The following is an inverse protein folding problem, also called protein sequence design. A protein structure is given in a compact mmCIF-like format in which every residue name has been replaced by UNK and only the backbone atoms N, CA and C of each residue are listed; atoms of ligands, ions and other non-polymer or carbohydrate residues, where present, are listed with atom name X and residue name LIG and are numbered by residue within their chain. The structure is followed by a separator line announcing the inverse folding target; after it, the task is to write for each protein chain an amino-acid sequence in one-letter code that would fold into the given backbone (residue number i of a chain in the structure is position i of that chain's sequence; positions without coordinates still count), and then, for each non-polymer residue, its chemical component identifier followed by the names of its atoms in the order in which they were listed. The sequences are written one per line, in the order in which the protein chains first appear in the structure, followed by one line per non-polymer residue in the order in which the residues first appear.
data_IF_518917803461
#
_entry.id   IF_518917803461
#
_cell.length_a   1.000
_cell.length_b   1.000
_cell.length_c   1.000
_cell.angle_alpha   90.00
_cell.angle_beta   90.00
_cell.angle_gamma   90.00
#
_symmetry.space_group_name_H-M   'P 1'
#
loop_
_entity.id
_entity.type
_entity.pdbx_description
1 polymer ?
#
# COMPACT_ATOMS: atom_id res chain seq x y z
N UNK A 1 -9.04 8.93 25.69
CA UNK A 1 -8.94 8.67 24.10
C UNK A 1 -8.41 10.16 23.37
N UNK A 2 -9.22 11.26 23.20
CA UNK A 2 -8.76 12.63 22.91
C UNK A 2 -7.24 12.85 23.26
N UNK A 3 -6.81 12.94 24.23
CA UNK A 3 -5.14 12.97 24.08
C UNK A 3 -4.24 12.36 23.65
N UNK A 4 -4.70 10.93 23.12
CA UNK A 4 -4.07 9.84 22.52
C UNK A 4 -3.71 10.08 21.12
N UNK A 5 -4.51 10.57 20.29
CA UNK A 5 -5.05 11.01 19.31
C UNK A 5 -4.00 12.48 18.93
N UNK A 6 -4.32 13.36 19.82
CA UNK A 6 -4.01 14.87 20.00
C UNK A 6 -1.86 14.21 20.00
N UNK A 7 -1.52 13.61 21.01
CA UNK A 7 -0.19 12.69 21.07
C UNK A 7 0.60 12.21 19.95
N UNK A 8 -0.52 11.50 19.43
CA UNK A 8 -0.23 10.45 17.77
C UNK A 8 0.36 11.99 16.92
N UNK A 9 -0.70 12.96 16.92
CA UNK A 9 -0.57 14.31 15.86
C UNK A 9 0.62 15.10 15.74
N UNK A 10 0.85 15.23 17.59
CA UNK A 10 2.12 15.51 17.77
C UNK A 10 3.70 15.26 17.62
N UNK A 11 3.37 14.19 18.23
CA UNK A 11 4.32 12.80 17.31
C UNK A 11 5.27 13.12 16.16
N UNK A 12 4.17 13.37 15.01
CA UNK A 12 4.58 13.81 13.41
C UNK A 12 4.84 14.65 13.49
N UNK A 13 3.63 15.96 14.12
CA UNK A 13 4.49 17.30 13.31
C UNK A 13 5.50 18.20 13.68
N UNK A 14 6.28 17.56 14.59
CA UNK A 14 7.88 17.90 15.21
C UNK A 14 8.92 17.00 14.22
N UNK A 15 8.14 15.99 13.07
CA UNK A 15 9.88 15.79 12.74
C UNK A 15 8.87 15.83 11.27
N UNK A 16 10.64 15.31 10.43
CA UNK A 16 10.42 15.22 8.80
C UNK A 16 9.78 13.77 8.26
N UNK A 17 8.50 13.38 8.87
CA UNK A 17 7.95 12.59 8.26
C UNK A 17 7.31 12.35 6.85
N UNK A 18 7.34 13.81 6.21
CA UNK A 18 7.34 14.16 5.25
C UNK A 18 8.80 13.45 4.04
N UNK A 19 9.69 13.44 4.58
CA UNK A 19 10.74 12.61 3.95
C UNK A 19 10.58 11.69 3.51
N UNK A 20 10.28 10.89 5.03
CA UNK A 20 10.03 9.22 4.47
C UNK A 20 9.35 8.87 3.91
N UNK A 21 8.55 9.70 4.08
CA UNK A 21 6.45 9.67 3.19
C UNK A 21 6.90 9.64 1.51
N UNK A 22 7.98 10.62 1.40
CA UNK A 22 8.79 11.38 -0.12
C UNK A 22 9.17 9.70 -0.56
N UNK A 23 10.48 9.19 0.51
CA UNK A 23 10.86 8.08 0.15
C UNK A 23 10.47 6.27 -0.17
N UNK A 24 9.32 6.06 0.67
CA UNK A 24 8.70 5.38 0.21
C UNK A 24 7.69 5.38 -0.71
N UNK A 25 6.89 6.31 -1.17
CA UNK A 25 6.26 6.61 -2.27
C UNK A 25 7.10 6.68 -3.11
N UNK A 26 8.31 7.19 -3.59
CA UNK A 26 9.13 7.00 -4.65
C UNK A 26 9.86 5.46 -5.18
N UNK A 27 9.69 4.64 -3.97
CA UNK A 27 10.37 3.25 -3.98
C UNK A 27 9.09 2.62 -4.51
N UNK A 28 7.95 2.69 -4.22
CA UNK A 28 6.38 2.25 -4.03
C UNK A 28 6.29 2.54 -5.20
N UNK A 29 6.27 4.01 -6.09
CA UNK A 29 5.77 4.04 -7.36
C UNK A 29 6.84 3.43 -8.81
N UNK A 30 7.83 3.64 -8.47
CA UNK A 30 9.03 2.45 -8.83
C UNK A 30 8.79 1.08 -9.66
N UNK A 31 8.11 0.48 -8.04
CA UNK A 31 7.82 -1.03 -8.07
C UNK A 31 6.59 -1.06 -8.63
N UNK A 32 5.82 -0.36 -8.98
CA UNK A 32 4.36 -0.53 -9.41
C UNK A 32 4.16 -0.96 -10.98
N UNK A 33 4.86 -0.05 -11.71
CA UNK A 33 5.12 -0.45 -12.96
C UNK A 33 5.73 -1.75 -13.34
N UNK A 34 6.67 -1.94 -13.04
CA UNK A 34 7.47 -3.39 -12.69
C UNK A 34 6.64 -4.21 -12.11
N UNK A 35 6.07 -4.00 -11.13
CA UNK A 35 5.16 -4.99 -10.21
C UNK A 35 3.94 -5.67 -10.86
N UNK A 36 3.27 -4.74 -11.81
CA UNK A 36 1.92 -4.90 -12.46
C UNK A 36 2.69 -5.98 -13.89
N UNK A 37 3.63 -5.46 -14.74
CA UNK A 37 4.07 -6.86 -15.47
C UNK A 37 3.92 -8.03 -15.01
N UNK A 38 4.65 -7.99 -13.69
CA UNK A 38 4.70 -9.49 -13.15
C UNK A 38 3.71 -9.82 -13.01
N UNK A 39 2.24 -9.14 -12.35
CA UNK A 39 1.05 -9.54 -12.30
C UNK A 39 0.21 -10.01 -13.15
N UNK A 40 0.67 -9.34 -14.24
CA UNK A 40 -0.11 -9.74 -15.43
C UNK A 40 0.62 -10.65 -16.36
N UNK A 41 1.85 -11.33 -16.20
CA UNK A 41 2.51 -12.20 -16.54
C UNK A 41 2.14 -13.45 -15.57
N UNK A 42 2.41 -13.68 -14.67
CA UNK A 42 1.84 -14.52 -13.95
C UNK A 42 0.97 -15.16 -14.02
N UNK A 43 -0.63 -14.27 -14.17
CA UNK A 43 -1.90 -14.51 -14.49
C UNK A 43 -1.50 -14.84 -15.87
N UNK A 44 -1.34 -14.42 -16.82
CA UNK A 44 -1.28 -15.18 -18.00
C UNK A 44 -0.85 -16.43 -18.12
N UNK A 45 0.44 -16.99 -16.95
CA UNK A 45 0.23 -18.49 -17.23
C UNK A 45 -0.75 -19.57 -16.72
N UNK A 46 -1.70 -18.67 -15.97
CA UNK A 46 -2.64 -19.24 -15.04
C UNK A 46 -3.95 -19.10 -16.13
N UNK A 47 -4.33 -17.96 -16.97
CA UNK A 47 -5.73 -17.49 -17.12
C UNK A 47 -4.67 -17.06 -18.41
N UNK A 48 -6.10 -16.14 -19.51
CA UNK A 48 -5.76 -15.40 -20.54
C UNK A 48 -5.18 -14.36 -20.47
N UNK A 49 -4.39 -13.69 -21.07
CA UNK A 49 -4.04 -12.38 -20.87
C UNK A 49 -5.36 -11.10 -21.17
N UNK A 50 -6.12 -11.83 -21.64
CA UNK A 50 -7.28 -11.22 -21.61
C UNK A 50 -7.80 -10.75 -20.12
N UNK A 51 -8.28 -11.99 -19.86
CA UNK A 51 -8.74 -12.10 -18.27
C UNK A 51 -8.01 -11.10 -17.08
N UNK A 52 -6.57 -11.38 -17.33
CA UNK A 52 -5.51 -10.70 -16.44
C UNK A 52 -5.71 -9.24 -16.56
N UNK A 53 -6.13 -8.59 -17.73
CA UNK A 53 -6.37 -7.55 -17.79
C UNK A 53 -7.59 -6.94 -17.53
N UNK A 54 -8.54 -7.80 -17.37
CA UNK A 54 -10.11 -7.70 -17.27
C UNK A 54 -9.99 -7.47 -15.40
N UNK A 55 -9.17 -8.24 -15.09
CA UNK A 55 -8.80 -8.14 -13.56
C UNK A 55 -8.42 -6.93 -12.98
N UNK A 56 -6.71 -6.72 -13.98
CA UNK A 56 -6.43 -5.48 -13.39
C UNK A 56 -7.14 -4.13 -13.41
N UNK A 57 -8.02 -4.12 -14.54
CA UNK A 57 -8.91 -3.09 -14.78
C UNK A 57 -10.10 -2.81 -13.88
N UNK A 58 -10.64 -3.76 -13.34
CA UNK A 58 -11.36 -3.72 -11.99
C UNK A 58 -11.04 -3.65 -10.89
N UNK A 59 -9.68 -3.63 -10.61
CA UNK A 59 -8.78 -3.46 -9.38
C UNK A 59 -8.34 -1.23 -9.98
N UNK A 60 -8.07 -1.35 -10.92
CA UNK A 60 -7.92 0.02 -11.17
C UNK A 60 -8.88 0.84 -10.93
N UNK A 61 -9.96 0.22 -11.03
CA UNK A 61 -11.34 0.84 -10.34
C UNK A 61 -11.14 1.60 -9.52
N UNK A 62 -10.40 1.22 -7.98
CA UNK A 62 -10.38 1.72 -6.79
C UNK A 62 -8.76 2.81 -6.51
N UNK A 63 -8.53 2.92 -7.65
CA UNK A 63 -7.50 4.51 -7.92
C UNK A 63 -8.05 5.95 -8.67
N UNK A 64 -7.64 6.37 -8.01
CA UNK A 64 -7.92 7.66 -8.39
C UNK A 64 -7.71 8.01 -10.06
N UNK A 65 -8.86 8.68 -10.95
CA UNK A 65 -8.75 8.49 -12.25
C UNK A 65 -7.65 9.18 -12.79
N UNK A 66 -6.47 9.47 -12.63
CA UNK A 66 -5.25 9.67 -13.16
C UNK A 66 -3.95 8.60 -13.19
N UNK A 67 -4.32 8.23 -11.70
CA UNK A 67 -3.70 6.85 -11.57
C UNK A 67 -4.37 5.44 -12.67
N UNK A 68 -5.65 5.60 -12.90
CA UNK A 68 -6.49 4.87 -13.61
C UNK A 68 -5.69 4.43 -14.79
N UNK A 69 -5.76 5.67 -15.87
CA UNK A 69 -5.65 6.30 -17.11
C UNK A 69 -4.20 5.55 -17.45
N UNK A 70 -2.93 5.86 -16.52
CA UNK A 70 -1.64 5.72 -16.72
C UNK A 70 -1.70 4.11 -16.58
N UNK A 71 -2.45 3.41 -15.33
CA UNK A 71 -2.28 1.99 -15.26
C UNK A 71 -3.13 1.09 -16.88
N UNK A 72 -4.42 1.50 -16.92
CA UNK A 72 -4.76 1.02 -18.10
C UNK A 72 -3.90 1.29 -19.32
N UNK A 73 -3.51 2.67 -19.76
CA UNK A 73 -2.68 2.25 -20.76
C UNK A 73 -1.75 1.55 -20.51
N UNK A 74 -0.74 1.48 -19.73
CA UNK A 74 0.61 0.69 -19.13
C UNK A 74 -0.12 -1.19 -19.66
N UNK A 75 -1.14 -1.25 -19.05
CA UNK A 75 -2.06 -2.83 -19.19
C UNK A 75 -2.45 -2.88 -20.47
N UNK A 76 -2.76 -2.55 -21.39
CA UNK A 76 -3.18 -2.35 -22.96
C UNK A 76 -1.54 -2.45 -23.46
N UNK A 77 -0.57 -1.61 -23.25
CA UNK A 77 0.64 -1.59 -23.92
C UNK A 77 1.12 -3.14 -23.48
N UNK A 78 1.03 -3.89 -22.26
CA UNK A 78 1.51 -5.29 -21.81
C UNK A 78 1.00 -6.29 -22.25
N UNK A 79 -0.33 -5.93 -22.62
CA UNK A 79 -1.20 -7.07 -23.20
C UNK A 79 -0.95 -7.22 -24.65
N UNK A 80 -0.81 -6.47 -25.39
CA UNK A 80 -0.51 -6.50 -26.88
C UNK A 80 1.06 -6.65 -27.30
N UNK A 81 2.03 -6.60 -25.74
CA UNK A 81 3.63 -7.23 -26.32
C UNK A 81 3.34 -8.81 -26.74
N UNK A 82 4.46 -9.07 -27.95
CA UNK A 82 4.85 -10.46 -27.85
C UNK A 82 5.74 -10.86 -26.78
N UNK A 83 5.24 -12.51 -26.40
CA UNK A 83 5.43 -12.88 -25.59
C UNK A 83 6.85 -13.57 -25.49
N UNK A 84 7.24 -13.46 -26.74
CA UNK A 84 8.93 -13.20 -26.54
C UNK A 84 9.73 -12.49 -26.43
N UNK A 85 9.35 -11.18 -26.25
CA UNK A 85 10.13 -9.76 -25.87
C UNK A 85 10.00 -9.63 -24.30
N UNK A 86 8.66 -10.53 -24.14
CA UNK A 86 8.40 -10.53 -22.04
C UNK A 86 9.58 -11.28 -21.56
N UNK A 87 10.65 -12.07 -21.97
CA UNK A 87 11.30 -12.73 -21.48
C UNK A 87 12.59 -12.03 -20.91
N UNK A 88 13.46 -11.47 -21.64
CA UNK A 88 14.31 -10.39 -21.25
C UNK A 88 14.09 -9.38 -20.54
N UNK A 89 13.42 -8.69 -21.07
CA UNK A 89 12.77 -7.53 -20.49
C UNK A 89 12.00 -7.78 -19.25
N UNK A 90 11.41 -8.95 -18.82
CA UNK A 90 10.76 -9.69 -17.77
C UNK A 90 11.99 -9.41 -17.09
N UNK A 91 12.75 -10.44 -17.11
CA UNK A 91 13.96 -10.74 -16.13
C UNK A 91 14.41 -9.08 -15.18
N UNK A 92 14.64 -8.27 -15.97
CA UNK A 92 14.83 -6.82 -15.32
C UNK A 92 14.06 -6.11 -15.09
N UNK A 93 12.40 -5.97 -15.38
CA UNK A 93 11.56 -5.47 -14.59
C UNK A 93 11.46 -6.37 -13.15
N UNK A 94 11.84 -7.66 -13.33
CA UNK A 94 11.31 -8.52 -11.95
C UNK A 94 13.02 -7.83 -10.82
N UNK A 95 14.31 -7.49 -11.38
CA UNK A 95 14.71 -7.11 -10.89
C UNK A 95 14.92 -6.11 -10.02
N UNK A 96 14.52 -5.06 -11.12
CA UNK A 96 14.23 -3.46 -10.17
C UNK A 96 12.68 -3.26 -9.85
N UNK A 97 11.70 -4.41 -9.81
CA UNK A 97 10.57 -4.74 -9.07
C UNK A 97 11.07 -5.23 -7.67
N UNK A 98 11.59 -6.14 -7.41
CA UNK A 98 12.23 -6.78 -6.00
C UNK A 98 12.73 -5.41 -5.68
N UNK A 99 14.06 -5.22 -6.23
CA UNK A 99 14.82 -4.02 -5.81
C UNK A 99 13.91 -2.91 -5.60
N UNK A 100 13.39 -2.18 -5.52
CA UNK A 100 12.35 -1.50 -5.21
C UNK A 100 11.41 -1.55 -4.13
N UNK A 101 10.73 -2.65 -4.45
CA UNK A 101 9.76 -3.05 -2.98
C UNK A 101 10.38 -3.50 -2.22
N UNK A 102 11.38 -4.02 -2.14
CA UNK A 102 12.49 -3.88 -0.87
C UNK A 102 12.91 -2.58 -0.25
N UNK A 103 13.44 -1.56 -1.05
CA UNK A 103 13.80 -0.33 -0.39
C UNK A 103 12.50 0.41 0.10
N UNK A 104 11.48 0.27 -0.59
CA UNK A 104 10.22 0.90 0.11
C UNK A 104 9.97 -0.01 1.14
N UNK A 105 10.34 -1.08 1.73
CA UNK A 105 9.53 -1.53 2.52
C UNK A 105 10.55 -1.22 3.82
N UNK A 106 12.14 -1.41 3.59
CA UNK A 106 13.00 -0.48 4.44
C UNK A 106 13.04 0.92 4.93
N UNK A 107 12.53 1.99 3.73
CA UNK A 107 11.80 3.20 3.82
C UNK A 107 10.97 3.32 4.97
N UNK A 108 9.78 2.29 4.87
CA UNK A 108 8.57 1.98 5.20
C UNK A 108 8.95 1.74 7.03
N UNK A 109 9.81 0.96 6.91
CA UNK A 109 10.17 0.28 8.86
C UNK A 109 11.01 1.09 9.39
N UNK A 110 11.80 2.19 8.44
CA UNK A 110 12.79 2.76 9.22
C UNK A 110 11.75 4.17 9.58
N UNK A 111 10.91 4.54 8.69
CA UNK A 111 10.05 5.69 9.27
C UNK A 111 9.39 5.39 10.32
N UNK A 112 8.77 4.05 10.22
CA UNK A 112 7.79 3.55 11.31
C UNK A 112 8.65 3.15 12.99
N UNK A 113 9.90 2.81 12.70
CA UNK A 113 11.22 2.55 13.90
C UNK A 113 10.96 3.84 14.01
N UNK A 114 11.56 4.89 13.69
CA UNK A 114 11.22 6.74 13.79
C UNK A 114 9.98 6.99 14.82
N UNK A 115 9.11 6.72 14.43
CA UNK A 115 7.82 7.20 14.58
C UNK A 115 7.53 6.62 16.51
N UNK A 116 8.22 5.34 16.49
CA UNK A 116 8.27 4.77 17.81
C UNK A 116 9.16 4.99 18.93
N UNK A 117 10.00 6.16 18.65
CA UNK A 117 11.48 6.50 19.35
C UNK A 117 12.46 5.31 19.06
N UNK A 118 12.27 4.31 18.26
CA UNK A 118 13.68 3.60 18.47
C UNK A 118 14.48 3.95 17.46
N UNK A 119 15.36 3.89 17.72
CA UNK A 119 16.41 4.52 16.44
C UNK A 119 17.53 3.22 16.36
N UNK A 120 17.30 2.59 14.76
CA UNK A 120 17.75 1.31 14.55
C UNK A 120 17.28 -0.04 15.16
N UNK A 121 15.79 -0.29 15.46
CA UNK A 121 15.64 -1.29 16.43
C UNK A 121 16.35 -2.64 15.79
N UNK A 122 16.39 -2.98 14.87
CA UNK A 122 17.02 -3.88 14.01
C UNK A 122 18.11 -3.51 13.51
N UNK A 123 19.34 -4.68 13.80
CA UNK A 123 20.53 -4.49 13.61
C UNK A 123 20.63 -4.91 11.91
N UNK A 124 21.54 -4.80 11.31
CA UNK A 124 21.87 -4.34 9.92
C UNK A 124 21.31 -6.02 9.14
N UNK A 125 21.33 -6.95 9.52
CA UNK A 125 20.95 -8.16 9.21
C UNK A 125 19.53 -8.63 9.02
N UNK A 126 18.94 -8.28 10.43
CA UNK A 126 17.49 -8.36 10.77
C UNK A 126 16.74 -7.73 10.21
N UNK A 127 17.34 -6.08 10.18
CA UNK A 127 16.35 -5.20 8.90
C UNK A 127 16.30 -5.65 8.18
N UNK A 128 17.13 -6.01 7.14
CA UNK A 128 16.88 -6.57 5.35
C UNK A 128 16.06 -7.92 5.67
N UNK A 129 16.37 -8.66 6.73
CA UNK A 129 15.50 -9.98 6.67
C UNK A 129 13.85 -9.31 6.85
N UNK A 130 13.85 -8.82 7.99
CA UNK A 130 12.75 -8.54 8.36
C UNK A 130 11.69 -7.53 6.68
N UNK A 131 12.49 -7.04 5.98
CA UNK A 131 12.06 -5.83 4.76
C UNK A 131 11.86 -6.92 3.49
N UNK A 132 12.85 -8.37 3.81
CA UNK A 132 12.66 -9.47 2.54
C UNK A 132 11.50 -10.12 3.41
N UNK A 133 11.04 -10.41 4.51
CA UNK A 133 10.06 -11.35 5.00
C UNK A 133 8.35 -10.45 4.35
N UNK A 134 8.86 -9.10 4.80
CA UNK A 134 7.39 -8.75 4.76
C UNK A 134 7.08 -8.32 3.08
N UNK A 135 8.09 -8.07 2.16
CA UNK A 135 7.87 -8.63 0.30
C UNK A 135 7.53 -9.83 0.34
N UNK A 136 7.87 -10.95 0.40
CA UNK A 136 7.61 -12.03 0.70
C UNK A 136 6.02 -12.35 1.06
N UNK A 137 5.53 -11.74 2.43
CA UNK A 137 4.28 -11.83 2.72
C UNK A 137 3.39 -11.18 1.84
N UNK A 138 4.20 -10.14 1.29
CA UNK A 138 3.01 -9.09 0.45
C UNK A 138 3.01 -9.71 -1.33
N UNK A 139 3.53 -10.98 -1.35
CA UNK A 139 3.73 -11.13 -2.39
C UNK A 139 2.58 -12.64 -2.71
N UNK A 140 2.48 -13.31 -1.44
CA UNK A 140 1.81 -14.41 -0.98
C UNK A 140 0.06 -13.05 -0.63
N UNK A 141 0.55 -12.52 -0.28
CA UNK A 141 -1.00 -12.28 0.61
C UNK A 141 -1.72 -11.64 -0.68
N UNK A 142 -1.10 -10.77 -1.86
CA UNK A 142 -1.85 -10.29 -2.69
C UNK A 142 -2.66 -11.36 -3.80
N UNK A 143 -1.78 -12.65 -4.12
CA UNK A 143 -2.88 -13.02 -4.85
C UNK A 143 -4.01 -14.59 -4.03
N UNK A 144 -3.53 -14.29 -2.92
CA UNK A 144 -4.74 -15.07 -1.52
C UNK A 144 -5.92 -14.20 -1.63
N UNK A 145 -5.30 -12.62 -1.70
CA UNK A 145 -6.61 -11.42 -1.48
C UNK A 145 -7.28 -11.92 -3.25
N UNK A 146 -6.45 -12.14 -3.66
CA UNK A 146 -7.04 -11.83 -5.26
C UNK A 146 -8.01 -13.35 -5.48
N UNK A 147 -7.97 -14.19 -4.85
CA UNK A 147 -8.71 -15.99 -5.11
C UNK A 147 -9.61 -15.08 -4.12
N UNK A 148 -9.24 -15.00 -3.13
CA UNK A 148 -10.63 -14.30 -1.69
C UNK A 148 -11.75 -14.00 -2.71
N UNK A 149 -11.33 -12.57 -2.99
CA UNK A 149 -11.71 -11.73 -3.86
C UNK A 149 -13.09 -12.12 -5.35
N UNK A 150 -11.79 -13.08 -5.73
CA UNK A 150 -12.93 -13.93 -7.17
C UNK A 150 -13.82 -14.57 -6.63
N UNK A 151 -13.63 -15.24 -5.58
CA UNK A 151 -14.34 -16.69 -4.80
C UNK A 151 -15.54 -16.08 -4.38
N UNK A 152 -15.63 -14.78 -3.88
CA UNK A 152 -16.78 -14.01 -3.30
C UNK A 152 -17.65 -13.33 -4.25
N UNK A 153 -16.84 -13.46 -5.55
CA UNK A 153 -17.88 -12.54 -6.82
C UNK A 153 -18.79 -13.87 -7.36
N UNK A 154 -17.84 -14.79 -7.43
CA UNK A 154 -18.29 -16.14 -7.93
C UNK A 154 -19.05 -16.72 -7.04
N UNK A 155 -19.57 -17.03 -5.68
CA UNK A 155 -20.65 -17.11 -4.89
C UNK A 155 -21.65 -16.11 -4.88
N UNK A 156 -21.60 -15.02 -5.11
CA UNK A 156 -22.19 -13.57 -4.73
C UNK A 156 -23.64 -14.23 -6.09
N UNK A 157 -22.42 -14.41 -7.56
CA UNK A 157 -23.18 -14.40 -8.84
C UNK A 157 -24.15 -16.12 -8.48
N UNK A 158 -23.10 -17.01 -8.21
CA UNK A 158 -23.73 -18.22 -8.08
C UNK A 158 -25.59 -18.32 -6.73
N UNK A 159 -25.00 -17.75 -5.48
CA UNK A 159 -26.50 -17.39 -4.64
C UNK A 159 -27.23 -16.72 -4.89
N UNK A 160 -27.06 -15.99 -5.86
CA UNK A 160 -27.77 -14.36 -6.49
C UNK A 160 -28.18 -13.62 -4.97
N UNK A 161 -27.12 -13.60 -4.16
CA UNK A 161 -26.76 -13.11 -3.03
C UNK A 161 -25.71 -11.28 -3.52
N UNK A 162 -26.73 -10.18 -4.32
CA UNK A 162 -26.25 -9.40 -4.70
C UNK A 162 -25.23 -8.27 -3.70
N UNK A 163 -25.42 -8.74 -2.33
CA UNK A 163 -24.80 -8.22 -1.42
C UNK A 163 -23.18 -8.47 -1.59
N UNK A 164 -23.00 -10.04 -1.12
CA UNK A 164 -22.19 -10.66 -1.29
C UNK A 164 -21.33 -9.75 -2.32
N UNK A 165 -21.72 -10.18 -3.60
CA UNK A 165 -20.89 -10.00 -4.93
C UNK A 165 -20.86 -8.43 -5.14
N UNK A 166 -21.15 -7.29 -4.63
CA UNK A 166 -20.65 -5.79 -4.40
C UNK A 166 -19.88 -5.63 -3.18
N UNK A 167 -20.09 -6.06 -2.07
CA UNK A 167 -19.94 -5.71 -0.10
C UNK A 167 -18.38 -6.75 -0.16
N UNK A 168 -18.75 -8.17 -0.70
CA UNK A 168 -17.46 -8.56 -0.82
C UNK A 168 -15.89 -8.36 -0.99
N UNK A 169 -16.21 -7.78 -2.03
CA UNK A 169 -14.50 -7.46 -2.93
C UNK A 169 -13.65 -6.53 -2.14
N UNK A 170 -14.91 -5.36 -1.47
CA UNK A 170 -14.47 -4.17 -0.55
C UNK A 170 -13.77 -4.94 0.78
N UNK A 171 -14.77 -5.70 1.51
CA UNK A 171 -14.56 -6.13 2.88
C UNK A 171 -13.42 -6.96 2.53
N UNK A 172 -13.09 -7.78 1.50
CA UNK A 172 -12.22 -8.69 1.17
C UNK A 172 -10.31 -7.70 0.85
N UNK A 173 -10.16 -6.91 0.63
CA UNK A 173 -9.48 -5.32 0.36
C UNK A 173 -9.02 -5.04 1.37
N UNK A 174 -10.63 -4.67 2.41
CA UNK A 174 -9.94 -3.05 3.60
C UNK A 174 -9.42 -4.75 5.10
N UNK A 175 -10.15 -6.03 4.76
CA UNK A 175 -9.15 -7.00 5.54
C UNK A 175 -8.11 -7.01 5.63
N UNK A 176 -7.66 -7.41 3.94
CA UNK A 176 -6.45 -7.66 3.83
C UNK A 176 -5.41 -5.96 4.17
N UNK A 177 -5.36 -5.38 3.88
CA UNK A 177 -4.83 -4.09 4.14
C UNK A 177 -4.71 -3.88 5.57
N UNK A 178 -5.82 -4.16 6.76
CA UNK A 178 -5.98 -4.18 8.12
C UNK A 178 -4.99 -5.43 8.34
N UNK A 179 -5.19 -6.67 7.94
CA UNK A 179 -4.12 -7.77 8.16
C UNK A 179 -2.57 -6.96 8.50
N UNK A 180 -2.66 -6.50 7.01
CA UNK A 180 -0.98 -6.17 6.71
C UNK A 180 -0.33 -5.22 7.68
N UNK A 181 -1.04 -4.16 7.65
CA UNK A 181 -0.66 -2.73 8.13
C UNK A 181 -1.16 -3.47 9.65
N UNK A 182 -1.15 -4.29 9.99
CA UNK A 182 -1.42 -4.85 11.85
C UNK A 182 -0.08 -5.64 11.64
N UNK A 183 0.63 -6.57 10.84
CA UNK A 183 1.58 -7.04 10.93
C UNK A 183 2.95 -6.28 10.66
N UNK A 184 2.59 -5.06 10.24
CA UNK A 184 3.62 -4.22 9.45
C UNK A 184 3.70 -3.61 11.02
N UNK A 185 2.59 -2.74 11.71
CA UNK A 185 2.89 -2.63 13.12
C UNK A 185 3.94 -3.23 14.38
N UNK A 186 3.22 -4.72 13.99
CA UNK A 186 3.62 -5.31 15.07
C UNK A 186 4.89 -6.05 15.10
N UNK A 187 5.69 -6.05 13.82
CA UNK A 187 6.99 -6.69 13.80
C UNK A 187 8.21 -5.71 13.14
N UNK A 188 7.73 -4.38 12.33
CA UNK A 188 8.81 -3.69 12.14
C UNK A 188 8.87 -2.56 12.68
N UNK A 189 7.76 -2.26 13.70
CA UNK A 189 8.16 -0.42 14.13
C UNK A 189 8.91 -0.68 15.65
N UNK A 190 9.15 -1.72 16.34
CA UNK A 190 10.01 -2.30 17.52
C UNK A 190 10.88 -3.56 17.23
N UNK A 191 11.82 -3.61 18.18
CA UNK A 191 12.64 -4.63 18.68
C UNK A 191 12.12 -5.21 18.93
N UNK A 192 10.96 -5.27 19.78
CA UNK A 192 9.90 -6.38 20.35
C UNK A 192 8.61 -6.22 20.04
N UNK A 193 7.99 -7.26 19.75
CA UNK A 193 6.97 -7.29 18.57
C UNK A 193 5.59 -6.31 19.92
N UNK A 194 5.39 -5.26 19.06
CA UNK A 194 4.16 -4.18 19.71
C UNK A 194 2.92 -5.36 19.85
N UNK A 195 1.73 -4.75 20.94
CA UNK A 195 0.65 -5.56 21.69
C UNK A 195 0.10 -5.53 20.46
N UNK A 196 -1.00 -7.00 20.01
CA UNK A 196 -1.59 -6.74 19.02
C UNK A 196 -3.48 -5.99 18.83
N UNK A 197 -3.12 -5.51 20.12
CA UNK A 197 -4.29 -4.19 19.97
C UNK A 197 -4.03 -3.20 19.68
N UNK A 198 -2.83 -3.15 20.41
CA UNK A 198 -2.37 -1.26 19.33
C UNK A 198 -2.14 -1.47 18.40
N UNK A 199 -1.52 -2.19 17.57
CA UNK A 199 -1.27 -2.73 16.17
C UNK A 199 -2.51 -2.33 15.32
N UNK A 200 -3.85 -3.11 15.82
CA UNK A 200 -4.69 -3.66 15.47
C UNK A 200 -5.91 -1.84 15.24
N UNK A 201 -5.51 -1.28 16.34
CA UNK A 201 -6.01 -0.17 16.93
C UNK A 201 -5.26 1.22 15.66
N UNK A 202 -4.07 1.09 15.16
CA UNK A 202 -3.35 2.15 14.28
C UNK A 202 -3.69 1.39 13.20
N UNK A 203 -3.92 -0.20 12.93
CA UNK A 203 -4.10 -0.07 11.31
C UNK A 203 -5.41 0.26 10.84
N UNK A 204 -6.40 -0.27 12.04
CA UNK A 204 -7.80 0.64 11.52
C UNK A 204 -8.04 2.21 11.34
N UNK A 205 -7.22 3.09 12.17
CA UNK A 205 -6.65 4.37 12.32
C UNK A 205 -6.14 4.41 10.47
N UNK A 206 -5.30 4.16 10.00
CA UNK A 206 -4.17 3.94 8.89
C UNK A 206 -5.31 3.50 7.78
N UNK A 207 -6.34 2.30 7.75
CA UNK A 207 -6.98 2.10 6.60
C UNK A 207 -8.47 3.75 6.79
N UNK A 208 -8.76 3.58 7.74
CA UNK A 208 -9.90 5.25 7.71
C UNK A 208 -9.39 6.26 7.14
N UNK A 209 -8.18 6.46 7.48
CA UNK A 209 -7.38 7.82 7.09
C UNK A 209 -6.51 7.85 5.30
N UNK A 210 -6.03 6.53 5.65
CA UNK A 210 -6.24 6.28 3.80
C UNK A 210 -7.28 6.22 3.07
N UNK A 211 -8.31 5.42 3.03
CA UNK A 211 -9.90 6.14 2.92
C UNK A 211 -10.34 7.52 2.99
N UNK A 212 -9.91 8.02 3.48
CA UNK A 212 -10.22 9.60 3.66
C UNK A 212 -8.91 10.19 2.71
N UNK A 213 -7.52 9.91 2.31
CA UNK A 213 -7.07 10.76 1.44
C UNK A 213 -7.06 10.37 0.13
N UNK A 214 -7.78 8.78 -0.17
CA UNK A 214 -8.05 8.58 -1.33
C UNK A 214 -9.10 9.19 -1.99
N UNK A 215 -10.20 9.88 -1.19
CA UNK A 215 -11.34 10.30 -1.45
C UNK A 215 -10.82 11.88 -1.83
N UNK A 216 -10.12 12.61 -0.45
CA UNK A 216 -9.55 13.60 -0.44
C UNK A 216 -8.40 13.72 -2.24
N UNK A 217 -7.86 12.95 -2.58
CA UNK A 217 -7.15 13.14 -3.68
C UNK A 217 -8.10 13.02 -4.70
N UNK A 218 -9.18 12.20 -4.82
CA UNK A 218 -10.37 11.96 -6.10
C UNK A 218 -10.95 13.46 -6.44
N UNK A 219 -11.71 14.33 -5.53
CA UNK A 219 -11.71 15.77 -4.90
C UNK A 219 -10.87 16.69 -5.72
N UNK A 220 -9.72 16.54 -4.97
CA UNK A 220 -8.06 17.06 -5.69
C UNK A 220 -8.37 17.08 -7.12
N UNK A 221 -8.26 16.39 -7.70
CA UNK A 221 -8.31 15.89 -9.17
C UNK A 221 -9.53 16.29 -9.85
N UNK A 222 -10.68 16.31 -9.27
CA UNK A 222 -11.69 16.72 -10.12
C UNK A 222 -11.82 17.93 -10.19
N UNK A 223 -11.29 19.13 -8.96
CA UNK A 223 -11.44 20.44 -8.90
C UNK A 223 -10.08 21.05 -9.91
N UNK A 224 -9.08 20.38 -10.06
CA UNK A 224 -7.51 21.02 -10.29
C UNK A 224 -7.91 20.56 -11.99
N UNK A 225 -9.10 21.24 -12.68
CA UNK A 225 -8.86 20.97 -14.02
C UNK A 225 -7.45 21.76 -15.23
N UNK A 226 -6.74 22.58 -14.13
CA UNK A 226 -5.35 23.08 -15.10
C UNK A 226 -4.27 22.49 -14.70
N UNK A 227 -4.19 21.50 -14.03
CA UNK A 227 -3.02 20.30 -13.89
C UNK A 227 -2.53 19.84 -15.03
N UNK A 228 -3.54 19.70 -16.16
CA UNK A 228 -3.51 18.82 -17.51
C UNK A 228 -2.53 19.67 -18.28
N UNK A 229 -3.05 20.90 -18.31
CA UNK A 229 -2.55 22.40 -19.18
C UNK A 229 -1.35 22.53 -18.38
N UNK A 230 -1.03 22.14 -17.22
CA UNK A 230 0.45 22.76 -16.28
C UNK A 230 1.33 21.91 -16.38
N UNK A 231 1.22 20.32 -16.79
CA UNK A 231 1.85 18.96 -16.27
C UNK A 231 1.57 18.18 -17.54
N UNK A 232 1.18 18.27 -18.39
CA UNK A 232 0.78 17.80 -19.87
C UNK A 232 0.89 15.70 -19.38
N UNK A 233 1.47 15.45 -19.83
CA UNK A 233 1.44 14.31 -19.76
C UNK A 233 1.78 13.80 -18.17
N UNK A 234 2.53 14.38 -17.79
CA UNK A 234 3.06 14.03 -16.26
C UNK A 234 2.38 14.20 -15.07
N UNK A 235 1.25 14.70 -15.39
CA UNK A 235 -0.31 15.15 -14.71
C UNK A 235 -0.57 13.47 -13.82
N UNK A 236 -0.33 12.44 -14.19
CA UNK A 236 -1.20 11.36 -13.71
C UNK A 236 -0.01 10.95 -12.63
N UNK A 237 0.93 10.90 -13.07
CA UNK A 237 2.52 10.71 -12.49
C UNK A 237 2.44 11.62 -11.31
N UNK A 238 2.20 12.76 -10.86
CA UNK A 238 1.98 13.55 -10.13
C UNK A 238 1.22 13.22 -9.44
N UNK A 239 0.06 13.07 -9.69
CA UNK A 239 -1.36 13.11 -8.85
C UNK A 239 -1.13 11.51 -7.94
N UNK A 240 -0.11 10.54 -8.65
CA UNK A 240 0.06 8.84 -8.15
C UNK A 240 0.86 9.55 -7.15
N UNK A 241 2.03 10.28 -7.14
CA UNK A 241 2.69 10.36 -5.60
C UNK A 241 2.51 11.06 -4.71
N UNK A 242 1.29 12.26 -5.34
CA UNK A 242 0.39 12.98 -3.99
C UNK A 242 -0.36 11.70 -3.48
N UNK A 243 -1.67 11.47 -4.05
CA UNK A 243 -1.93 10.20 -3.38
C UNK A 243 -0.90 9.13 -2.56
N UNK A 244 -0.16 8.83 -3.44
CA UNK A 244 0.49 7.54 -2.58
C UNK A 244 1.53 8.38 -0.75
N UNK A 245 1.58 9.86 -1.49
CA UNK A 245 2.02 10.29 -0.25
C UNK A 245 1.40 10.88 0.81
N UNK A 246 0.30 11.11 0.30
CA UNK A 246 -0.90 10.99 1.77
C UNK A 246 -1.33 9.58 2.11
N UNK A 247 -1.23 8.67 1.41
CA UNK A 247 -1.53 7.68 2.00
C UNK A 247 -0.38 6.79 2.74
N UNK A 248 0.55 7.46 2.53
CA UNK A 248 1.89 6.96 3.27
C UNK A 248 2.15 7.96 4.46
N UNK A 249 1.49 9.11 4.60
CA UNK A 249 1.47 9.65 5.80
C UNK A 249 0.41 9.22 6.88
N UNK A 250 -1.02 8.62 6.07
CA UNK A 250 -1.87 8.01 6.89
C UNK A 250 -1.18 6.71 7.58
N UNK A 251 -0.38 5.50 6.81
CA UNK A 251 0.30 4.79 7.53
C UNK A 251 0.87 5.12 8.69
N UNK A 252 1.76 6.55 8.71
CA UNK A 252 2.58 6.54 9.67
C UNK A 252 1.69 7.16 10.94
N UNK A 253 0.81 7.71 10.79
CA UNK A 253 -0.19 8.09 11.25
C UNK A 253 -1.06 7.35 12.28
N UNK A 254 -1.14 6.43 11.74
CA UNK A 254 -1.79 4.84 12.04
C UNK A 254 -0.80 4.44 13.05
N UNK A 255 1.02 4.15 12.63
CA UNK A 255 1.40 3.68 13.43
C UNK A 255 1.97 4.22 14.73
N UNK A 256 2.03 6.12 14.58
CA UNK A 256 1.83 6.72 15.55
C UNK A 256 1.09 6.51 16.90
N UNK A 257 -0.42 6.35 16.44
CA UNK A 257 -1.25 5.99 17.09
C UNK A 257 -1.17 4.51 18.01
N UNK A 258 -0.58 3.19 17.13
CA UNK A 258 -0.46 2.32 17.63
C UNK A 258 0.87 2.29 18.65
N UNK A 259 1.98 3.15 18.96
CA UNK A 259 2.51 3.98 19.58
C UNK A 259 2.03 4.03 21.08
N UNK A 260 1.35 5.27 20.78
CA UNK A 260 0.28 6.11 21.92
C UNK A 260 -0.25 4.61 23.06
N UNK A 261 -1.16 4.12 22.14
CA UNK A 261 -1.92 2.90 22.66
C UNK A 261 -1.51 1.86 23.32
N UNK A 262 -0.20 1.74 22.87
CA UNK A 262 0.68 0.98 23.76
C UNK A 262 1.44 1.07 24.71
N UNK A 263 1.77 2.24 25.03
CA UNK A 263 1.96 3.32 26.29
C UNK A 263 1.05 3.19 26.79
N UNK A 264 0.12 3.40 26.35
CA UNK A 264 -1.26 3.81 27.52
C UNK A 264 -1.35 2.61 28.31
N UNK A 265 -1.57 1.18 27.41
CA UNK A 265 -1.79 -0.11 27.63
C UNK A 265 -0.67 -0.47 28.74
N UNK A 266 0.39 -0.05 28.86
CA UNK A 266 1.35 -0.60 29.39
C UNK A 266 2.14 0.66 30.47
N UNK A 267 0.53 1.45 30.51
CA UNK A 267 1.15 2.39 32.00
C UNK A 267 2.37 3.20 31.93
N UNK A 268 2.92 3.66 30.87
CA UNK A 268 4.43 4.20 30.36
C UNK A 268 3.66 5.35 30.56
N UNK A 269 4.30 6.69 31.47
CA UNK A 269 4.06 7.89 31.50
C UNK A 269 4.48 8.45 30.58
N UNK A 270 4.13 9.37 29.50
CA UNK A 270 4.30 10.09 28.05
C UNK A 270 5.68 11.13 28.77
N UNK A 271 6.69 10.49 28.10
CA UNK A 271 7.82 10.89 27.84
C UNK A 271 7.98 12.70 27.29
N UNK A 272 7.90 13.59 28.10
CA UNK A 272 7.94 15.24 28.24
C UNK A 272 8.94 16.05 27.25
#
# INVERSE_FOLDING_TARGET
MRGVVWRSLQRLWGRDMMLFAGGVSFFVMLAVFPGLMLLVGLYGLVSTPEAAALQAERMAGLLPAGARDLLLVELNRLVQAPIRTLSAQSGVALLVAVYAAHRGFKALMAGLSFVHDEEAPHGLVRFNLLALGLLVAAFILLPVLSVAFLGLQVAGAVLGLRLLGVAGPWMTALSGLLLALSVIYRYAMSSRPVLWRASLAGAVAAVILTLAASWAAALYVQSSQGLGAAYGSVTAVVILLIWLSWSVQAVFLGGALATEVERHIEGLTPQA
#
